data_IF_270629263039
#
_entry.id   IF_270629263039
#
_cell.length_a   1.000
_cell.length_b   1.000
_cell.length_c   1.000
_cell.angle_alpha   90.00
_cell.angle_beta   90.00
_cell.angle_gamma   90.00
#
_symmetry.space_group_name_H-M   'P 1'
#
loop_
_entity.id
_entity.type
_entity.pdbx_description
1 polymer ?
#
# COMPACT_ATOMS: atom_id res chain seq x y z
N UNK A 1 5.57 -17.08 4.06
CA UNK A 1 7.41 -17.47 3.94
C UNK A 1 7.90 -16.92 3.17
N UNK A 2 8.41 -18.26 2.22
CA UNK A 2 9.23 -18.05 0.81
C UNK A 2 9.29 -16.89 -0.07
N UNK A 3 8.09 -16.13 -0.37
CA UNK A 3 8.09 -15.48 -1.29
C UNK A 3 8.42 -13.78 -0.74
N UNK A 4 8.19 -13.69 0.28
CA UNK A 4 7.83 -12.32 0.82
C UNK A 4 9.83 -12.32 1.19
N UNK A 5 10.46 -13.19 1.64
CA UNK A 5 11.61 -13.34 1.59
C UNK A 5 12.54 -12.88 0.25
N UNK A 6 11.59 -13.33 -1.10
CA UNK A 6 12.35 -13.33 -2.49
C UNK A 6 11.94 -11.93 -2.82
N UNK A 7 11.21 -10.88 -2.49
CA UNK A 7 10.73 -9.82 -2.69
C UNK A 7 11.81 -8.65 -1.62
N UNK A 8 12.01 -9.75 -0.44
CA UNK A 8 13.05 -8.33 0.44
C UNK A 8 14.58 -8.16 0.01
N UNK A 9 15.01 -9.42 -1.23
CA UNK A 9 16.34 -9.29 -1.13
C UNK A 9 16.72 -8.45 -3.20
N UNK A 10 15.38 -8.36 -3.24
CA UNK A 10 15.50 -6.96 -4.54
C UNK A 10 16.16 -5.64 -4.57
N UNK A 11 17.18 -5.13 -4.69
CA UNK A 11 17.77 -3.58 -4.01
C UNK A 11 17.07 -2.63 -4.90
N UNK A 12 16.78 -1.96 -3.81
CA UNK A 12 15.97 -0.54 -4.14
C UNK A 12 15.79 0.57 -2.59
N UNK A 13 16.88 1.45 -2.47
CA UNK A 13 16.80 2.84 -1.80
C UNK A 13 15.94 2.98 -0.49
N UNK A 14 15.22 1.59 0.21
CA UNK A 14 15.03 1.22 1.46
C UNK A 14 15.22 -0.17 2.21
N UNK A 15 15.85 0.49 3.72
CA UNK A 15 16.82 -0.49 4.14
C UNK A 15 15.95 -1.74 4.26
N UNK A 16 16.73 -3.13 3.84
CA UNK A 16 15.99 -4.06 4.31
C UNK A 16 16.04 -4.91 5.47
N UNK A 17 16.08 -4.28 6.30
CA UNK A 17 15.71 -4.70 8.07
C UNK A 17 14.58 -4.96 8.07
N UNK A 18 14.22 -3.22 7.76
CA UNK A 18 12.88 -2.75 7.83
C UNK A 18 11.59 -3.29 6.72
N UNK A 19 12.10 -3.76 5.51
CA UNK A 19 11.17 -4.15 5.07
C UNK A 19 10.84 -6.04 5.31
N UNK A 20 11.49 -6.16 5.84
CA UNK A 20 11.82 -8.31 6.36
C UNK A 20 10.58 -7.65 7.65
N UNK A 21 11.37 -6.56 8.57
CA UNK A 21 10.55 -6.21 9.56
C UNK A 21 8.97 -6.03 8.92
N UNK A 22 8.89 -5.27 8.30
CA UNK A 22 7.42 -4.78 7.92
C UNK A 22 6.30 -5.88 7.18
N UNK A 23 7.00 -6.65 6.79
CA UNK A 23 6.77 -8.25 5.88
C UNK A 23 6.00 -9.27 7.38
N UNK A 24 7.05 -9.23 7.98
CA UNK A 24 6.68 -10.15 9.18
C UNK A 24 5.93 -9.55 9.86
N UNK A 25 5.18 -8.12 10.20
CA UNK A 25 3.72 -8.11 10.44
C UNK A 25 2.96 -7.53 9.90
N UNK A 26 3.04 -7.92 8.74
CA UNK A 26 1.56 -7.80 7.55
C UNK A 26 1.43 -9.23 7.30
N UNK A 27 2.19 -10.32 7.97
CA UNK A 27 1.42 -11.36 8.01
C UNK A 27 0.71 -11.50 9.15
N UNK A 28 0.62 -11.16 9.84
CA UNK A 28 0.11 -10.87 11.19
C UNK A 28 -0.92 -9.93 11.49
N UNK A 29 -1.26 -9.19 10.02
CA UNK A 29 -2.20 -8.46 10.96
C UNK A 29 -3.28 -8.72 10.36
N UNK A 30 -4.03 -8.20 11.66
CA UNK A 30 -5.75 -8.42 11.84
C UNK A 30 -6.21 -7.20 10.94
N UNK A 31 -7.41 -7.90 10.39
CA UNK A 31 -8.40 -6.89 9.98
C UNK A 31 -8.27 -5.48 10.35
N UNK A 32 -8.86 -5.56 11.83
CA UNK A 32 -8.86 -4.29 12.34
C UNK A 32 -7.46 -3.21 12.39
N UNK A 33 -6.46 -3.99 12.71
CA UNK A 33 -5.05 -3.07 12.67
C UNK A 33 -4.94 -2.86 10.68
N UNK A 34 -5.21 -3.36 10.01
CA UNK A 34 -5.63 -2.96 8.77
C UNK A 34 -6.27 -1.67 8.50
N UNK A 35 -7.16 -1.78 9.22
CA UNK A 35 -8.31 -0.23 8.97
C UNK A 35 -7.78 0.59 9.76
N UNK A 36 -6.97 0.50 10.64
CA UNK A 36 -6.50 1.57 11.91
C UNK A 36 -4.84 1.95 11.18
N UNK A 37 -4.59 2.44 10.23
CA UNK A 37 -3.44 2.91 9.54
C UNK A 37 -2.32 1.89 8.76
N UNK A 38 -2.35 0.68 8.45
CA UNK A 38 -1.29 0.09 8.19
C UNK A 38 -1.44 -0.23 6.23
N UNK A 39 -3.13 -0.50 6.16
CA UNK A 39 -3.02 -0.16 4.72
C UNK A 39 -4.70 0.09 4.63
N UNK A 40 -4.65 1.00 3.32
CA UNK A 40 -5.89 1.37 2.99
C UNK A 40 -6.32 1.02 2.03
N UNK A 41 -7.94 0.37 2.04
CA UNK A 41 -8.44 -0.42 1.34
C UNK A 41 -10.23 0.06 1.14
N UNK A 42 -10.71 0.33 -0.04
CA UNK A 42 -11.76 0.42 0.26
C UNK A 42 -12.21 1.21 -1.33
N UNK A 43 -13.80 1.66 -1.70
CA UNK A 43 -13.93 2.06 -3.02
C UNK A 43 -12.81 3.01 -3.18
N UNK A 44 -12.50 3.40 -4.71
CA UNK A 44 -12.31 4.92 -4.98
C UNK A 44 -12.11 6.35 -4.20
N UNK A 45 -13.54 6.33 -3.70
CA UNK A 45 -14.12 7.35 -2.64
C UNK A 45 -13.21 7.30 -1.47
N UNK A 46 -13.49 6.31 -0.59
CA UNK A 46 -12.59 6.02 0.62
C UNK A 46 -11.44 6.30 0.20
N UNK A 47 -10.85 6.01 -0.25
CA UNK A 47 -8.95 5.84 -0.61
C UNK A 47 -8.79 7.14 -0.51
N UNK A 48 -9.48 7.60 -1.89
CA UNK A 48 -8.91 9.39 -1.98
C UNK A 48 -9.60 10.08 -0.53
N UNK A 49 -10.42 10.28 0.04
CA UNK A 49 -10.74 10.47 1.07
C UNK A 49 -9.31 10.45 2.01
N UNK A 50 -9.37 9.55 2.50
CA UNK A 50 -7.83 8.85 3.29
C UNK A 50 -6.90 9.14 3.07
N UNK A 51 -6.25 9.15 1.78
CA UNK A 51 -5.16 9.80 1.31
C UNK A 51 -4.77 11.31 1.18
N UNK A 52 -6.00 12.01 1.12
CA UNK A 52 -6.27 13.88 1.09
C UNK A 52 -5.95 13.77 2.39
N UNK A 53 -6.43 13.39 3.51
CA UNK A 53 -6.65 13.90 4.65
C UNK A 53 -5.07 13.70 5.31
N UNK A 54 -4.22 12.22 4.76
CA UNK A 54 -2.53 11.91 5.05
C UNK A 54 -2.12 12.99 4.56
N UNK A 55 -2.20 13.49 3.28
CA UNK A 55 -1.52 14.32 2.53
C UNK A 55 -1.55 15.78 3.27
N UNK A 56 -2.75 16.06 3.61
CA UNK A 56 -2.55 17.13 4.48
C UNK A 56 -2.38 17.07 5.95
N UNK A 57 -2.15 16.44 6.51
CA UNK A 57 -2.18 16.11 7.87
C UNK A 57 -0.68 15.90 7.92
N UNK A 58 0.22 15.84 7.14
CA UNK A 58 1.34 15.39 7.12
C UNK A 58 2.45 15.95 6.44
N UNK A 59 1.70 16.96 5.25
CA UNK A 59 2.37 18.12 4.31
C UNK A 59 3.26 16.87 3.01
N UNK A 60 2.65 16.14 2.97
CA UNK A 60 3.25 14.97 2.13
C UNK A 60 3.13 15.86 0.54
N UNK A 61 4.58 15.87 0.18
CA UNK A 61 4.60 16.14 -1.47
C UNK A 61 4.31 14.84 -2.42
N UNK A 62 3.94 13.94 -2.11
CA UNK A 62 3.86 13.10 -3.12
C UNK A 62 3.37 11.41 -1.72
N UNK A 63 2.85 10.24 -2.90
CA UNK A 63 2.64 8.83 -1.94
C UNK A 63 2.84 8.16 -2.81
N UNK A 64 4.15 7.60 -2.44
CA UNK A 64 4.42 5.67 -2.97
C UNK A 64 3.40 4.82 -2.97
N UNK A 65 3.03 4.14 -3.34
CA UNK A 65 1.81 3.29 -3.18
C UNK A 65 2.37 1.83 -3.32
N UNK A 66 2.76 0.96 -2.39
CA UNK A 66 2.78 -0.53 -2.57
C UNK A 66 1.38 -1.32 -2.89
N UNK A 67 0.88 -1.42 -4.03
CA UNK A 67 -0.19 -2.08 -4.37
C UNK A 67 -0.45 -4.03 -4.05
N UNK A 68 0.57 -4.77 -4.05
CA UNK A 68 0.37 -5.94 -3.65
C UNK A 68 1.17 -6.48 -2.83
N UNK A 69 1.14 -6.21 -1.16
CA UNK A 69 1.96 -6.13 -0.61
C UNK A 69 1.56 -7.61 -0.37
N UNK A 70 3.11 -8.04 -0.37
CA UNK A 70 3.35 -9.97 0.34
C UNK A 70 3.32 -10.64 -1.26
N UNK A 71 3.01 -10.24 -2.72
CA UNK A 71 2.59 -10.68 -4.03
C UNK A 71 1.36 -12.02 -3.77
N UNK A 72 0.19 -11.75 -3.00
CA UNK A 72 -0.80 -12.79 -2.70
C UNK A 72 -2.01 -12.47 -3.91
N UNK A 73 -2.35 -11.20 -4.02
CA UNK A 73 -3.36 -10.62 -4.84
C UNK A 73 -2.98 -10.94 -6.50
N UNK A 74 -3.81 -11.89 -7.24
CA UNK A 74 -3.85 -11.87 -8.50
C UNK A 74 -3.75 -10.54 -9.55
N UNK A 75 -2.67 -11.35 -10.31
CA UNK A 75 -2.43 -9.71 -11.19
C UNK A 75 -3.42 -9.11 -11.45
N UNK A 76 -4.23 -9.53 -12.32
CA UNK A 76 -5.67 -8.82 -12.56
C UNK A 76 -6.58 -8.17 -11.66
N UNK A 77 -6.59 -8.05 -10.46
CA UNK A 77 -7.10 -7.70 -9.60
C UNK A 77 -6.09 -6.07 -9.04
N UNK A 78 -4.57 -7.12 -9.14
CA UNK A 78 -3.51 -5.68 -8.78
C UNK A 78 -3.50 -4.51 -9.82
N UNK A 79 -3.61 -4.94 -10.99
CA UNK A 79 -3.97 -3.96 -12.52
C UNK A 79 -5.41 -3.30 -12.52
N UNK A 80 -6.73 -3.88 -11.75
CA UNK A 80 -7.74 -3.15 -11.90
C UNK A 80 -7.55 -2.26 -10.64
N UNK A 81 -6.74 -2.56 -9.39
CA UNK A 81 -6.92 -1.27 -8.49
C UNK A 81 -5.88 -0.50 -8.96
N UNK A 82 -4.92 -0.38 -9.70
CA UNK A 82 -3.97 0.52 -10.33
C UNK A 82 -4.59 1.32 -11.36
N UNK A 83 -5.78 0.92 -12.26
CA UNK A 83 -6.51 1.45 -13.22
C UNK A 83 -7.17 2.42 -12.14
N UNK A 84 -8.20 2.09 -11.48
CA UNK A 84 -8.62 2.49 -10.46
C UNK A 84 -7.94 4.19 -10.04
N UNK A 85 -6.60 3.45 -9.04
CA UNK A 85 -6.19 4.80 -8.39
C UNK A 85 -6.00 5.73 -9.33
N UNK A 86 -5.39 5.60 -10.87
CA UNK A 86 -4.99 6.33 -11.85
C UNK A 86 -6.09 7.40 -12.28
N UNK A 87 -7.35 6.65 -12.27
CA UNK A 87 -8.39 7.37 -13.21
C UNK A 87 -9.42 7.64 -12.19
N UNK A 88 -9.85 7.17 -11.00
CA UNK A 88 -10.62 7.88 -9.85
C UNK A 88 -10.42 8.48 -8.83
N UNK A 89 -8.81 7.61 -8.51
CA UNK A 89 -8.26 8.85 -6.87
C UNK A 89 -7.29 9.82 -6.97
N UNK A 90 -6.81 9.13 -7.79
CA UNK A 90 -5.50 10.72 -8.37
C UNK A 90 -6.08 11.75 -8.75
N UNK A 91 -7.52 11.68 -9.56
CA UNK A 91 -7.84 13.14 -10.01
C UNK A 91 -8.69 14.06 -8.77
N UNK A 92 -8.71 13.37 -8.09
CA UNK A 92 -9.45 13.84 -6.56
C UNK A 92 -7.97 14.71 -5.59
N UNK A 93 -6.99 14.06 -5.70
CA UNK A 93 -5.78 14.65 -4.85
C UNK A 93 -5.00 16.04 -5.82
N UNK A 94 -5.78 16.73 -5.38
CA UNK A 94 -5.64 18.19 -5.73
C UNK A 94 -4.37 18.53 -4.74
#
# INVERSE_FOLDING_TARGET
>A
GARLEESANRAGVFDTERRIEGAQRLQNLTWDEARHGRAIVGTPEIVADNLASLKDQLGLAGILAELNTGGLIPHEKVMRSMQLLCEKVQPRLH
#
